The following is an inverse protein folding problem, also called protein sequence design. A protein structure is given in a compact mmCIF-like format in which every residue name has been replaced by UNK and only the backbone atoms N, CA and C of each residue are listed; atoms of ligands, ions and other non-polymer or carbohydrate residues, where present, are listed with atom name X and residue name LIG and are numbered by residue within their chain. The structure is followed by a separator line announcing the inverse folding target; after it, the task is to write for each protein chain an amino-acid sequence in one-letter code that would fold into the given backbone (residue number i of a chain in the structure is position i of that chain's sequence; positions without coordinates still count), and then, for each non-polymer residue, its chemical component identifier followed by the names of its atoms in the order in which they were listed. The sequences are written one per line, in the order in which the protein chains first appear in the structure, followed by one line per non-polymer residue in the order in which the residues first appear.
data_IF_295785482641
#
_entry.id   IF_295785482641
#
_cell.length_a   1.000
_cell.length_b   1.000
_cell.length_c   1.000
_cell.angle_alpha   90.00
_cell.angle_beta   90.00
_cell.angle_gamma   90.00
#
_symmetry.space_group_name_H-M   'P 1'
#
loop_
_entity.id
_entity.type
_entity.pdbx_description
1 polymer ?
#
# COMPACT_ATOMS: atom_id res chain seq x y z
N UNK A 1 -29.19 -8.39 -2.46
CA UNK A 1 -29.91 -7.60 -1.47
C UNK A 1 -29.68 -6.00 -2.42
N UNK A 2 -30.36 -5.28 -2.89
CA UNK A 2 -29.90 -3.59 -3.27
C UNK A 2 -29.86 -3.31 -2.16
N UNK A 3 -29.07 -2.64 -1.92
CA UNK A 3 -29.32 -1.21 -0.54
C UNK A 3 -30.15 -0.34 -0.85
N UNK A 4 -30.91 0.13 -0.37
CA UNK A 4 -32.41 0.83 -0.47
C UNK A 4 -31.91 2.06 0.03
N UNK A 5 -31.43 3.05 -0.14
CA UNK A 5 -31.12 4.21 0.74
C UNK A 5 -32.28 5.07 0.71
N UNK A 6 -32.38 5.42 2.37
CA UNK A 6 -33.71 5.82 2.95
C UNK A 6 -33.11 8.02 2.32
N UNK A 7 -33.55 8.63 1.93
CA UNK A 7 -33.61 9.83 1.65
C UNK A 7 -34.94 10.81 2.24
N UNK A 8 -34.17 11.94 3.28
CA UNK A 8 -35.03 12.61 3.70
C UNK A 8 -35.67 12.21 5.20
N UNK A 9 -34.69 11.63 5.58
CA UNK A 9 -34.70 10.83 7.17
C UNK A 9 -34.49 11.95 8.09
N UNK A 10 -35.32 12.29 8.97
CA UNK A 10 -35.75 13.38 10.32
C UNK A 10 -34.89 12.62 11.12
N UNK A 11 -34.81 11.60 11.70
CA UNK A 11 -34.45 11.10 12.73
C UNK A 11 -34.33 9.40 12.58
N UNK A 12 -33.70 9.35 13.44
CA UNK A 12 -33.10 7.46 13.73
C UNK A 12 -33.01 6.98 15.26
N UNK A 13 -33.88 6.46 15.79
CA UNK A 13 -34.17 5.93 17.00
C UNK A 13 -33.61 4.55 17.19
N UNK A 14 -32.67 4.32 18.06
CA UNK A 14 -32.27 2.76 18.00
C UNK A 14 -32.09 2.31 19.57
N UNK A 15 -32.92 0.92 19.32
CA UNK A 15 -33.73 0.41 20.77
C UNK A 15 -32.61 -1.03 20.67
N UNK A 16 -31.91 -0.91 21.88
CA UNK A 16 -31.26 -2.13 22.07
C UNK A 16 -31.70 -3.14 23.14
N UNK A 17 -32.00 -4.47 22.83
CA UNK A 17 -32.29 -5.26 23.43
C UNK A 17 -31.39 -6.52 23.85
N UNK A 18 -31.93 -7.09 24.85
CA UNK A 18 -30.58 -7.75 25.63
C UNK A 18 -29.79 -9.13 24.63
N UNK A 19 -30.88 -9.15 23.28
CA UNK A 19 -30.36 -10.27 22.29
C UNK A 19 -30.55 -9.49 20.61
N UNK A 20 -31.02 -8.66 20.46
CA UNK A 20 -31.24 -7.95 19.21
C UNK A 20 -31.30 -6.11 19.15
N UNK A 21 -30.67 -5.63 18.21
CA UNK A 21 -30.55 -4.43 17.81
C UNK A 21 -32.21 -3.92 16.62
N UNK A 22 -32.52 -2.35 16.97
CA UNK A 22 -33.46 -2.37 15.97
C UNK A 22 -33.55 -0.86 16.15
N UNK A 23 -33.90 -0.49 14.53
CA UNK A 23 -33.35 0.94 13.87
C UNK A 23 -34.82 1.54 13.94
N UNK A 24 -35.59 2.32 14.55
CA UNK A 24 -36.81 3.49 13.80
C UNK A 24 -36.40 4.40 13.23
N UNK A 25 -36.71 4.74 11.81
CA UNK A 25 -36.59 6.02 11.59
C UNK A 25 -37.90 6.57 10.94
N UNK A 26 -37.58 7.83 11.36
CA UNK A 26 -38.50 8.66 11.54
C UNK A 26 -38.17 9.83 10.25
N UNK A 27 -39.33 9.89 9.14
CA UNK A 27 -38.83 10.40 7.89
C UNK A 27 -39.88 12.10 7.51
N UNK A 28 -39.21 12.91 7.23
CA UNK A 28 -39.85 14.46 7.35
C UNK A 28 -41.19 14.23 6.71
N UNK A 29 -41.77 13.21 6.12
CA UNK A 29 -43.60 13.32 6.03
C UNK A 29 -44.21 12.61 7.06
N UNK A 30 -43.60 12.87 8.13
CA UNK A 30 -44.32 11.95 9.27
C UNK A 30 -44.34 10.37 9.48
N UNK A 31 -43.64 9.72 8.16
CA UNK A 31 -44.01 8.12 8.27
C UNK A 31 -42.45 7.47 9.12
N UNK A 32 -42.82 6.28 10.27
CA UNK A 32 -42.50 6.18 10.91
C UNK A 32 -42.05 4.34 10.81
N UNK A 33 -40.96 3.93 10.62
CA UNK A 33 -40.82 2.70 9.91
C UNK A 33 -40.09 2.05 10.58
N UNK A 34 -39.64 0.86 11.19
CA UNK A 34 -38.60 -0.06 11.86
C UNK A 34 -38.04 -0.92 11.32
N UNK A 35 -36.86 -1.29 11.28
CA UNK A 35 -36.07 -2.36 11.32
C UNK A 35 -34.86 -3.22 11.91
N UNK A 36 -34.94 -4.29 11.62
CA UNK A 36 -33.94 -5.49 12.27
C UNK A 36 -32.55 -4.87 11.92
N UNK A 37 -31.69 -4.69 12.63
CA UNK A 37 -30.14 -4.44 12.25
C UNK A 37 -29.64 -5.42 11.83
N UNK A 38 -30.16 -6.43 11.37
CA UNK A 38 -29.97 -7.34 10.22
C UNK A 38 -30.16 -6.83 8.99
N UNK A 39 -30.84 -5.95 8.35
CA UNK A 39 -31.59 -5.05 7.46
C UNK A 39 -30.85 -3.88 7.02
N UNK A 40 -30.27 -3.13 8.11
CA UNK A 40 -29.59 -1.75 8.08
C UNK A 40 -28.84 -1.23 8.55
N UNK A 41 -27.99 -0.99 7.90
CA UNK A 41 -27.04 -0.37 8.24
C UNK A 41 -26.77 1.34 8.27
N UNK A 42 -26.66 1.97 9.37
CA UNK A 42 -26.32 3.55 9.57
C UNK A 42 -25.15 3.97 9.85
N UNK A 43 -24.97 5.05 8.37
CA UNK A 43 -23.39 5.83 8.47
C UNK A 43 -24.11 7.04 8.55
N UNK A 44 -22.37 7.89 9.45
CA UNK A 44 -23.04 9.35 9.53
C UNK A 44 -21.93 10.11 8.37
N UNK A 45 -22.56 11.02 7.82
CA UNK A 45 -22.04 11.84 7.33
C UNK A 45 -20.75 12.30 8.23
N UNK A 46 -19.84 13.06 7.38
CA UNK A 46 -18.68 14.19 7.96
C UNK A 46 -19.41 15.13 8.70
N UNK A 47 -18.60 15.50 9.65
CA UNK A 47 -19.26 16.77 10.39
C UNK A 47 -18.36 17.74 10.75
N UNK A 48 -17.01 17.54 10.53
CA UNK A 48 -16.00 18.00 11.12
C UNK A 48 -15.57 19.02 9.80
N UNK A 49 -15.30 20.46 10.16
CA UNK A 49 -15.28 21.89 9.22
C UNK A 49 -13.95 21.65 7.79
N UNK A 50 -13.18 21.31 8.74
CA UNK A 50 -12.02 21.35 8.09
C UNK A 50 -12.20 20.19 6.35
N UNK A 51 -12.82 18.92 7.03
CA UNK A 51 -13.17 17.82 5.79
C UNK A 51 -14.24 18.58 4.87
N UNK A 52 -15.37 19.56 5.32
CA UNK A 52 -16.00 19.77 4.82
C UNK A 52 -15.65 21.16 3.69
N UNK A 53 -15.11 21.98 4.32
CA UNK A 53 -14.36 23.41 3.92
C UNK A 53 -13.46 22.57 2.45
N UNK A 54 -12.20 21.22 2.50
CA UNK A 54 -11.54 20.85 1.64
C UNK A 54 -13.07 19.96 0.36
N UNK A 55 -13.43 19.52 0.76
CA UNK A 55 -14.20 18.95 -0.11
C UNK A 55 -15.46 20.76 -0.60
N UNK A 56 -15.64 21.27 -0.36
CA UNK A 56 -16.28 22.18 -0.81
C UNK A 56 -14.86 23.37 -1.88
N UNK A 57 -13.71 23.25 -1.73
CA UNK A 57 -12.79 23.92 -2.37
C UNK A 57 -12.48 22.54 -3.77
N UNK A 58 -12.40 21.52 -3.54
CA UNK A 58 -12.55 20.42 -4.01
C UNK A 58 -13.67 20.65 -5.48
N UNK A 59 -14.93 20.68 -4.68
CA UNK A 59 -16.40 21.13 -5.79
C UNK A 59 -16.12 22.14 -6.22
N UNK A 60 -15.69 23.60 -6.20
CA UNK A 60 -15.27 24.38 -7.19
C UNK A 60 -14.11 24.34 -8.08
N UNK A 61 -13.36 23.95 -7.47
CA UNK A 61 -12.08 23.75 -8.17
C UNK A 61 -12.61 22.73 -9.54
N UNK A 62 -13.39 21.65 -9.03
CA UNK A 62 -14.16 20.67 -10.27
C UNK A 62 -15.00 21.40 -11.18
N UNK A 63 -15.26 22.83 -10.82
CA UNK A 63 -15.92 23.53 -11.95
C UNK A 63 -14.82 24.12 -13.54
N UNK A 64 -13.83 24.45 -12.92
CA UNK A 64 -12.64 24.42 -13.82
C UNK A 64 -12.10 23.57 -14.53
N UNK A 65 -12.70 22.54 -14.91
CA UNK A 65 -11.85 21.44 -14.93
C UNK A 65 -12.68 20.67 -16.00
N UNK A 66 -12.35 20.39 -17.17
CA UNK A 66 -13.45 19.77 -17.85
C UNK A 66 -12.56 18.65 -18.72
N UNK A 67 -13.20 17.41 -18.77
CA UNK A 67 -12.74 16.32 -19.27
C UNK A 67 -13.10 15.66 -20.88
N UNK A 68 -12.32 16.12 -21.83
CA UNK A 68 -12.57 15.95 -23.66
C UNK A 68 -12.81 14.48 -23.42
N UNK A 69 -14.07 13.92 -23.97
CA UNK A 69 -14.04 12.95 -24.25
C UNK A 69 -14.32 12.81 -25.92
N UNK A 70 -13.93 11.48 -26.26
CA UNK A 70 -13.73 10.68 -27.81
C UNK A 70 -14.60 11.85 -28.95
N UNK A 71 -15.90 11.88 -28.52
CA UNK A 71 -17.01 12.15 -29.59
C UNK A 71 -17.09 13.96 -28.76
N UNK A 72 -16.35 14.20 -29.11
CA UNK A 72 -16.43 16.05 -28.85
C UNK A 72 -17.51 16.44 -27.57
N UNK A 73 -17.76 15.82 -26.72
CA UNK A 73 -18.23 15.92 -25.73
C UNK A 73 -17.64 16.05 -24.46
N UNK A 74 -17.70 16.98 -23.31
CA UNK A 74 -16.89 17.60 -22.56
C UNK A 74 -17.75 17.30 -21.42
N UNK A 75 -17.05 16.58 -20.45
CA UNK A 75 -17.77 15.91 -18.82
C UNK A 75 -16.99 17.09 -17.96
N UNK A 76 -17.96 17.65 -17.39
CA UNK A 76 -17.20 18.36 -16.15
C UNK A 76 -17.28 17.71 -15.42
N UNK A 77 -15.97 17.99 -14.23
CA UNK A 77 -15.64 17.23 -13.28
C UNK A 77 -17.09 17.61 -12.23
N UNK A 78 -17.08 18.94 -12.24
CA UNK A 78 -18.37 19.19 -11.32
C UNK A 78 -19.69 18.44 -11.83
N UNK A 79 -19.97 18.04 -12.46
CA UNK A 79 -21.43 17.08 -12.86
C UNK A 79 -20.54 16.15 -11.72
N UNK A 80 -20.20 15.45 -11.58
CA UNK A 80 -19.34 14.33 -10.96
C UNK A 80 -19.51 14.69 -9.37
N UNK A 81 -18.81 15.94 -8.96
CA UNK A 81 -19.00 16.25 -7.71
C UNK A 81 -19.87 16.54 -6.96
N UNK A 82 -20.91 17.01 -7.92
CA UNK A 82 -22.49 17.37 -7.31
C UNK A 82 -23.08 16.28 -7.14
N UNK A 83 -23.00 14.89 -7.69
CA UNK A 83 -23.38 13.72 -7.27
C UNK A 83 -22.88 13.10 -5.59
N UNK A 84 -21.40 13.95 -5.02
CA UNK A 84 -20.48 13.48 -4.13
C UNK A 84 -21.85 14.03 -2.80
N UNK A 85 -22.92 13.87 -2.71
CA UNK A 85 -23.74 14.72 -1.57
C UNK A 85 -23.64 14.23 -0.26
N UNK A 86 -22.64 12.79 0.18
CA UNK A 86 -22.56 11.87 1.58
C UNK A 86 -21.46 11.44 1.22
N UNK A 87 -20.16 11.50 2.72
CA UNK A 87 -18.86 11.30 2.82
C UNK A 87 -19.43 10.32 4.44
N UNK A 88 -19.50 9.06 4.17
CA UNK A 88 -19.16 8.70 5.16
C UNK A 88 -17.97 8.98 6.45
N UNK A 89 -18.55 8.88 7.81
CA UNK A 89 -17.39 9.06 8.49
C UNK A 89 -16.70 7.43 8.60
N UNK A 90 -15.80 7.60 9.26
CA UNK A 90 -14.20 6.78 9.24
C UNK A 90 -14.09 6.02 7.25
N UNK A 91 -14.70 7.04 6.46
CA UNK A 91 -14.29 6.45 5.36
C UNK A 91 -12.56 6.36 4.80
N UNK A 92 -12.01 5.88 3.76
CA UNK A 92 -11.01 6.72 3.56
C UNK A 92 -11.24 7.97 2.44
N UNK A 93 -12.64 8.00 1.76
CA UNK A 93 -12.63 9.55 1.74
C UNK A 93 -12.18 10.57 2.69
N UNK A 94 -13.17 10.21 3.85
CA UNK A 94 -12.74 11.41 5.10
C UNK A 94 -11.20 11.22 5.44
N UNK A 95 -10.63 10.02 5.20
CA UNK A 95 -9.08 10.29 5.54
C UNK A 95 -8.22 11.01 4.85
N UNK A 96 -8.82 11.12 3.63
CA UNK A 96 -7.73 11.97 2.17
C UNK A 96 -8.39 13.18 2.41
N UNK A 97 -9.72 13.57 2.44
CA UNK A 97 -10.06 14.88 3.37
C UNK A 97 -9.70 15.90 4.05
N UNK A 98 -9.41 15.18 5.51
CA UNK A 98 -8.69 15.21 6.80
C UNK A 98 -7.59 14.23 7.13
N UNK A 99 -6.56 14.52 6.53
CA UNK A 99 -5.63 13.24 7.09
C UNK A 99 -5.29 13.01 8.79
N UNK A 100 -5.75 13.61 9.89
CA UNK A 100 -6.24 13.60 10.97
C UNK A 100 -7.00 12.78 11.44
N UNK A 101 -8.35 12.45 10.68
CA UNK A 101 -8.88 11.70 10.51
C UNK A 101 -8.56 10.06 9.77
N UNK A 102 -7.53 10.02 9.02
CA UNK A 102 -7.30 8.62 8.64
C UNK A 102 -6.81 7.80 9.75
N UNK A 103 -7.65 7.04 9.54
CA UNK A 103 -6.92 5.74 10.34
C UNK A 103 -6.22 4.79 10.04
N UNK A 104 -5.04 5.09 10.64
CA UNK A 104 -3.44 4.09 10.14
C UNK A 104 -3.69 2.84 10.54
N UNK A 105 -4.66 2.25 11.57
CA UNK A 105 -4.59 0.72 11.92
C UNK A 105 -4.94 0.05 10.31
N UNK A 106 -3.34 -0.52 10.44
CA UNK A 106 -3.00 -1.45 9.94
C UNK A 106 -4.09 -2.54 9.61
N UNK A 107 -4.57 -2.84 8.71
CA UNK A 107 -5.13 -4.36 8.12
C UNK A 107 -4.12 -5.36 8.55
N UNK A 108 -5.33 -6.72 9.23
CA UNK A 108 -4.35 -7.71 10.20
C UNK A 108 -3.27 -8.44 8.72
N UNK A 109 -2.14 -8.09 9.22
CA UNK A 109 -0.93 -8.64 8.18
C UNK A 109 -1.10 -9.62 7.36
N UNK A 110 -0.90 -9.53 6.32
CA UNK A 110 -0.88 -10.29 5.12
C UNK A 110 0.12 -11.06 4.51
N UNK A 111 0.18 -12.25 4.08
CA UNK A 111 1.09 -12.56 3.88
C UNK A 111 1.06 -12.94 1.93
N UNK A 112 1.43 -11.77 0.99
CA UNK A 112 1.46 -11.57 0.35
C UNK A 112 2.20 -12.57 -1.32
N UNK A 113 1.69 -12.74 -1.96
CA UNK A 113 2.07 -13.84 -2.90
C UNK A 113 2.58 -13.15 -4.20
N UNK A 114 2.97 -13.33 -4.88
CA UNK A 114 4.20 -12.44 -6.21
C UNK A 114 3.99 -13.82 -7.40
N UNK A 115 2.70 -13.60 -7.68
CA UNK A 115 3.28 -14.55 -8.95
C UNK A 115 3.56 -14.22 -9.98
N UNK A 116 4.10 -12.66 -10.16
CA UNK A 116 4.66 -12.26 -11.15
C UNK A 116 5.90 -11.85 -11.00
N UNK A 117 6.63 -12.68 -9.92
CA UNK A 117 7.76 -12.11 -8.85
C UNK A 117 7.81 -10.80 -8.44
N UNK A 118 9.18 -10.09 -8.21
CA UNK A 118 9.16 -9.15 -7.28
C UNK A 118 10.75 -9.13 -7.02
N UNK A 119 10.94 -8.23 -6.32
CA UNK A 119 12.30 -7.55 -5.85
C UNK A 119 11.98 -6.75 -4.49
N UNK A 120 12.75 -6.55 -3.88
CA UNK A 120 12.64 -5.94 -2.26
C UNK A 120 11.34 -4.78 -1.90
N UNK A 121 11.76 -3.86 -2.81
CA UNK A 121 11.08 -3.00 -2.71
C UNK A 121 9.65 -2.99 -3.44
N UNK A 122 9.39 -3.88 -4.36
CA UNK A 122 8.11 -4.23 -5.04
C UNK A 122 7.48 -5.28 -3.74
N UNK A 123 8.08 -6.11 -3.06
CA UNK A 123 7.60 -6.46 -1.71
C UNK A 123 6.66 -5.74 -1.02
N UNK A 124 7.73 -4.84 -0.02
CA UNK A 124 7.71 -3.79 -0.22
C UNK A 124 5.83 -2.82 0.04
N UNK A 125 6.19 -2.53 -1.08
CA UNK A 125 5.10 -1.88 -1.87
C UNK A 125 4.08 -2.41 -2.00
N UNK A 126 3.56 -4.16 -2.59
CA UNK A 126 2.39 -5.06 -2.26
C UNK A 126 1.80 -4.81 -1.17
N UNK A 127 3.02 -5.41 0.02
CA UNK A 127 2.41 -5.55 1.47
C UNK A 127 1.64 -3.98 2.01
N UNK A 128 2.40 -3.09 1.78
CA UNK A 128 1.97 -1.64 2.43
C UNK A 128 0.94 -1.65 1.94
N UNK A 129 0.23 -1.72 0.33
CA UNK A 129 -0.86 -1.43 -0.28
C UNK A 129 -2.13 -2.61 0.28
N UNK A 130 -1.56 -3.63 0.61
CA UNK A 130 -2.66 -4.84 1.21
C UNK A 130 -2.90 -4.10 2.52
N UNK A 131 -1.97 -4.02 3.47
CA UNK A 131 -2.18 -3.37 4.60
C UNK A 131 -2.77 -1.99 5.07
N UNK A 132 -2.49 -1.63 4.33
CA UNK A 132 -3.03 -0.11 4.75
C UNK A 132 -4.68 0.72 3.75
N UNK A 133 -5.07 1.48 3.77
CA UNK A 133 -5.81 1.69 3.35
C UNK A 133 -6.00 2.62 2.44
N UNK A 134 -4.93 3.60 2.33
CA UNK A 134 -4.24 4.25 1.54
C UNK A 134 -2.81 4.06 1.23
N UNK A 135 -2.13 4.19 -0.08
CA UNK A 135 -0.85 3.74 -0.15
C UNK A 135 -0.43 4.00 -1.63
N UNK A 136 0.52 5.01 -1.38
CA UNK A 136 1.03 5.55 -2.81
C UNK A 136 2.84 4.81 -3.02
N UNK A 137 2.42 4.58 -4.22
CA UNK A 137 4.06 3.71 -4.60
C UNK A 137 4.24 4.62 -5.84
N UNK A 138 5.93 5.24 -5.60
CA UNK A 138 6.99 5.87 -6.55
C UNK A 138 7.70 5.11 -7.18
N UNK A 139 8.01 5.07 -8.12
CA UNK A 139 9.18 4.68 -9.04
C UNK A 139 9.25 5.42 -10.15
N UNK A 140 10.84 5.83 -10.81
CA UNK A 140 10.88 5.86 -12.39
C UNK A 140 10.31 5.43 -13.49
N UNK A 141 10.44 5.00 -14.63
CA UNK A 141 10.12 4.21 -15.92
C UNK A 141 10.73 3.12 -15.88
N UNK A 142 10.50 1.63 -15.85
CA UNK A 142 12.02 0.66 -15.71
C UNK A 142 11.54 -0.47 -14.09
N UNK A 143 11.28 0.82 -13.22
CA UNK A 143 10.68 -0.22 -11.70
C UNK A 143 10.12 -0.70 -11.48
N UNK A 144 9.43 -1.69 -12.30
CA UNK A 144 8.11 -2.55 -12.66
C UNK A 144 7.08 -2.27 -11.89
N UNK A 145 6.63 -0.94 -12.02
CA UNK A 145 5.49 -0.77 -11.28
C UNK A 145 4.04 -1.29 -11.81
N UNK A 146 4.28 -2.14 -13.23
CA UNK A 146 2.85 -2.97 -13.50
C UNK A 146 3.36 -4.10 -13.07
N UNK A 147 4.00 -4.64 -12.54
CA UNK A 147 4.51 -5.78 -12.04
C UNK A 147 4.06 -5.82 -10.21
N UNK A 148 4.38 -4.56 -9.93
CA UNK A 148 3.50 -4.77 -8.70
C UNK A 148 1.99 -4.39 -8.28
N UNK A 149 1.37 -3.78 -9.72
CA UNK A 149 0.19 -4.01 -9.66
C UNK A 149 -0.23 -4.85 -10.30
N UNK A 150 0.53 -5.88 -10.93
CA UNK A 150 -0.23 -7.16 -11.10
C UNK A 150 0.10 -8.43 -9.87
N UNK A 151 0.66 -7.65 -9.08
CA UNK A 151 0.89 -8.75 -7.57
C UNK A 151 -0.37 -8.33 -6.98
N UNK A 152 0.14 -6.78 -6.81
CA UNK A 152 -1.78 -6.40 -5.98
C UNK A 152 -2.74 -6.74 -6.23
N UNK A 153 -2.86 -7.29 -7.32
CA UNK A 153 -4.54 -7.66 -8.11
C UNK A 153 -4.50 -9.34 -7.77
N UNK A 154 -3.07 -9.69 -7.93
CA UNK A 154 -3.21 -11.13 -7.66
C UNK A 154 -3.90 -11.86 -6.26
N UNK A 155 -3.29 -10.82 -5.28
CA UNK A 155 -3.72 -10.71 -3.97
C UNK A 155 -5.13 -10.44 -3.70
N UNK A 156 -5.48 -9.35 -3.85
CA UNK A 156 -7.29 -9.31 -4.00
C UNK A 156 -7.88 -9.78 -4.66
N UNK A 157 -7.56 -10.33 -5.63
CA UNK A 157 -8.55 -11.69 -6.18
C UNK A 157 -8.54 -13.26 -5.41
N UNK A 158 -7.42 -13.32 -4.96
CA UNK A 158 -7.13 -14.56 -3.80
C UNK A 158 -7.73 -14.48 -3.06
N UNK A 159 -8.12 -12.86 -2.13
CA UNK A 159 -9.36 -12.61 -1.61
C UNK A 159 -10.62 -12.23 -1.56
N UNK A 160 -10.53 -12.71 -3.00
CA UNK A 160 -12.47 -12.97 -3.40
C UNK A 160 -12.63 -11.33 -3.28
N UNK A 161 -12.03 -10.38 -3.68
CA UNK A 161 -12.02 -9.03 -3.76
C UNK A 161 -12.23 -8.36 -5.23
N UNK A 162 -13.00 -7.37 -5.79
CA UNK A 162 -13.42 -6.59 -6.94
C UNK A 162 -12.23 -5.66 -6.64
N UNK A 163 -11.70 -4.90 -8.29
CA UNK A 163 -10.56 -4.11 -7.75
C UNK A 163 -11.02 -3.34 -9.43
N UNK A 164 -10.28 -2.04 -8.97
CA UNK A 164 -10.85 -1.32 -10.84
C UNK A 164 -9.50 -0.38 -10.57
N UNK A 165 -8.76 -0.08 -12.11
CA UNK A 165 -7.44 0.42 -12.64
C UNK A 165 -8.21 1.40 -12.91
N UNK A 166 -7.63 2.75 -12.17
CA UNK A 166 -8.15 4.01 -13.80
C UNK A 166 -6.91 4.73 -13.44
N UNK A 167 -7.03 5.20 -14.79
CA UNK A 167 -5.63 6.14 -15.42
C UNK A 167 -6.29 7.43 -16.41
N UNK A 168 -5.30 8.37 -16.36
CA UNK A 168 -5.53 9.46 -17.47
C UNK A 168 -5.12 9.29 -19.00
N UNK A 169 -4.88 7.98 -18.95
CA UNK A 169 -3.78 7.65 -19.80
C UNK A 169 -4.32 6.24 -20.40
N UNK A 170 -5.10 5.80 -21.67
CA UNK A 170 -5.42 4.33 -22.00
C UNK A 170 -4.43 3.26 -22.08
N UNK A 171 -3.46 3.74 -22.66
CA UNK A 171 -2.33 2.94 -22.92
C UNK A 171 -1.47 2.37 -21.53
N UNK A 172 -1.26 2.98 -20.46
CA UNK A 172 -1.49 2.26 -19.52
C UNK A 172 -2.27 1.27 -18.64
N UNK A 173 -3.37 1.48 -19.64
CA UNK A 173 -4.40 0.34 -18.79
C UNK A 173 -4.35 -0.67 -19.58
N UNK A 174 -4.07 -0.68 -21.19
CA UNK A 174 -4.08 -1.29 -22.01
C UNK A 174 -2.65 -1.99 -21.87
N UNK A 175 -1.30 -1.47 -21.18
CA UNK A 175 -0.34 -2.35 -20.87
C UNK A 175 -0.73 -3.54 -19.67
N UNK A 176 -1.40 -3.14 -18.69
CA UNK A 176 -1.43 -4.17 -17.45
C UNK A 176 -2.29 -5.44 -18.24
N UNK A 177 -3.86 -4.94 -19.01
CA UNK A 177 -4.32 -5.68 -19.67
C UNK A 177 -3.48 -6.70 -20.78
N UNK A 178 -2.71 -5.95 -21.51
CA UNK A 178 -1.96 -7.06 -22.08
C UNK A 178 -0.69 -7.54 -21.74
N UNK A 179 -0.64 -7.44 -20.36
CA UNK A 179 0.39 -8.35 -19.16
C UNK A 179 -0.61 -9.91 -18.98
N UNK A 180 -1.66 -9.27 -18.91
CA UNK A 180 -2.98 -10.22 -17.87
C UNK A 180 -3.39 -11.40 -19.13
N UNK A 181 -2.98 -10.91 -20.51
CA UNK A 181 -3.65 -11.60 -21.52
C UNK A 181 -2.58 -12.96 -21.86
N UNK A 182 -1.47 -11.92 -21.64
CA UNK A 182 0.33 -12.77 -22.40
C UNK A 182 0.35 -14.10 -21.09
N UNK A 183 -0.54 -14.33 -19.84
CA UNK A 183 -0.91 -15.08 -18.75
C UNK A 183 -2.06 -15.91 -18.80
N UNK A 184 -2.84 -15.49 -19.99
CA UNK A 184 -4.02 -16.08 -19.85
C UNK A 184 -4.90 -15.55 -19.26
N UNK A 185 -5.26 -14.68 -18.36
CA UNK A 185 -5.91 -13.86 -17.47
C UNK A 185 -6.84 -13.00 -18.11
N UNK A 186 -6.42 -12.92 -19.07
CA UNK A 186 -7.47 -11.84 -20.18
C UNK A 186 -9.21 -11.93 -19.67
N UNK A 187 -9.67 -12.99 -19.56
CA UNK A 187 -10.78 -13.11 -19.27
C UNK A 187 -11.32 -12.28 -17.88
N UNK A 188 -10.24 -12.15 -16.70
CA UNK A 188 -10.86 -11.54 -15.62
C UNK A 188 -11.22 -9.89 -15.67
N UNK A 189 -10.42 -9.43 -16.87
CA UNK A 189 -10.85 -7.86 -17.24
C UNK A 189 -11.67 -7.40 -18.21
N UNK A 190 -12.34 -6.41 -17.51
CA UNK A 190 -13.47 -5.49 -18.38
C UNK A 190 -12.52 -4.24 -18.41
N UNK A 191 -12.65 -3.75 -20.12
CA UNK A 191 -12.35 -2.62 -19.84
C UNK A 191 -13.45 -1.76 -20.61
N UNK A 192 -13.61 -0.90 -19.57
CA UNK A 192 -14.46 0.23 -19.96
C UNK A 192 -14.46 1.66 -19.22
N UNK A 193 -13.37 2.20 -20.06
CA UNK A 193 -13.20 3.11 -19.90
C UNK A 193 -13.51 4.20 -20.87
N UNK A 194 -14.17 4.32 -21.94
CA UNK A 194 -15.02 5.27 -22.96
C UNK A 194 -16.32 4.35 -23.30
N UNK A 195 -17.30 4.98 -23.72
CA UNK A 195 -18.44 4.21 -24.71
C UNK A 195 -18.07 2.97 -25.66
N UNK A 196 -16.86 3.15 -26.41
CA UNK A 196 -16.42 2.23 -27.90
C UNK A 196 -16.28 1.26 -27.01
N UNK A 197 -15.47 1.40 -25.74
CA UNK A 197 -15.19 0.18 -25.12
C UNK A 197 -16.45 -1.13 -24.33
N UNK A 198 -17.03 0.05 -23.80
CA UNK A 198 -18.18 -0.89 -23.37
C UNK A 198 -19.02 -1.47 -24.02
N UNK A 199 -19.15 -0.76 -25.59
CA UNK A 199 -19.81 -1.73 -26.52
C UNK A 199 -19.30 -2.61 -27.03
N UNK A 200 -18.01 -2.35 -27.00
CA UNK A 200 -17.01 -4.03 -27.91
C UNK A 200 -16.80 -4.90 -26.57
N UNK A 201 -16.72 -4.52 -25.54
CA UNK A 201 -16.68 -5.43 -24.56
C UNK A 201 -18.17 -6.08 -24.32
N UNK A 202 -19.08 -5.54 -24.44
CA UNK A 202 -20.38 -6.33 -24.05
C UNK A 202 -20.65 -6.91 -25.40
N UNK A 203 -20.49 -6.32 -27.05
CA UNK A 203 -20.04 -7.35 -27.79
C UNK A 203 -19.31 -8.70 -27.91
N UNK A 204 -18.51 -8.81 -27.63
CA UNK A 204 -17.58 -9.47 -26.93
C UNK A 204 -17.53 -10.63 -26.13
N UNK A 205 -18.81 -10.50 -25.65
CA UNK A 205 -19.58 -11.20 -24.58
C UNK A 205 -19.65 -12.39 -24.67
N UNK A 206 -19.27 -13.39 -25.62
CA UNK A 206 -19.69 -14.75 -25.97
C UNK A 206 -20.24 -15.83 -25.27
N UNK A 207 -20.28 -15.24 -24.00
CA UNK A 207 -20.88 -16.50 -23.32
C UNK A 207 -19.95 -17.89 -22.71
N UNK A 208 -18.55 -17.85 -23.38
CA UNK A 208 -18.09 -18.98 -23.62
C UNK A 208 -16.99 -18.67 -22.43
N UNK A 209 -16.73 -19.23 -21.46
CA UNK A 209 -15.59 -18.90 -20.50
C UNK A 209 -14.56 -19.74 -21.12
N UNK A 210 -13.06 -19.59 -20.72
CA UNK A 210 -11.87 -20.63 -21.21
C UNK A 210 -12.63 -22.05 -20.15
N UNK A 211 -11.43 -22.68 -21.02
CA UNK A 211 -11.76 -24.69 -19.98
C UNK A 211 -10.69 -24.31 -19.00
N UNK A 212 -11.89 -24.32 -17.70
CA UNK A 212 -11.07 -24.29 -16.68
C UNK A 212 -10.73 -25.98 -16.22
N UNK A 213 -11.33 -27.13 -17.41
CA UNK A 213 -10.95 -28.30 -16.61
C UNK A 213 -9.31 -28.75 -16.26
N UNK A 214 -8.70 -27.59 -16.87
CA UNK A 214 -7.11 -28.18 -16.43
C UNK A 214 -6.80 -27.52 -15.19
N UNK A 215 -7.66 -26.43 -14.78
CA UNK A 215 -7.81 -25.44 -13.73
C UNK A 215 -7.95 -26.22 -12.52
N UNK A 216 -7.67 -27.52 -12.80
CA UNK A 216 -8.03 -28.96 -10.80
C UNK A 216 -7.66 -27.84 -9.79
N UNK A 217 -8.39 -27.79 -8.82
CA UNK A 217 -8.07 -26.79 -8.08
C UNK A 217 -6.83 -27.96 -6.99
N UNK A 218 -5.88 -28.11 -7.08
CA UNK A 218 -4.96 -29.02 -6.42
C UNK A 218 -5.87 -28.75 -5.01
N UNK A 219 -5.82 -29.86 -3.47
CA UNK A 219 -6.34 -28.81 -2.30
C UNK A 219 -5.89 -28.06 -1.97
N UNK A 220 -7.26 -26.84 -2.31
CA UNK A 220 -6.17 -25.41 -2.19
C UNK A 220 -6.08 -25.10 -0.67
N UNK A 221 -6.31 -25.75 0.56
CA UNK A 221 -5.91 -25.31 1.86
C UNK A 221 -4.29 -25.93 1.90
N UNK A 222 -3.97 -26.73 1.33
CA UNK A 222 -2.57 -26.85 1.13
C UNK A 222 -1.75 -25.77 0.21
N UNK A 223 -1.96 -25.63 -0.67
CA UNK A 223 -1.78 -24.88 -1.78
C UNK A 223 -1.63 -23.30 -1.02
N UNK A 224 -2.45 -23.21 -0.55
CA UNK A 224 -2.62 -21.43 0.46
C UNK A 224 -1.42 -21.62 1.77
N UNK A 225 -1.49 -22.94 2.41
CA UNK A 225 -0.64 -22.82 3.37
C UNK A 225 1.19 -23.12 2.77
N UNK A 226 1.29 -23.25 1.58
CA UNK A 226 2.33 -23.72 1.10
C UNK A 226 2.73 -22.32 0.64
N UNK A 227 2.00 -21.09 0.10
CA UNK A 227 2.04 -19.71 -0.58
C UNK A 227 2.39 -19.30 0.37
N UNK A 228 1.72 -19.58 2.11
CA UNK A 228 1.82 -18.53 3.14
C UNK A 228 3.03 -18.55 3.53
N UNK A 229 3.54 -20.22 3.53
CA UNK A 229 4.89 -20.18 3.95
C UNK A 229 6.55 -20.28 3.48
N UNK A 230 6.10 -19.90 2.11
CA UNK A 230 7.23 -18.84 0.89
C UNK A 230 7.44 -17.86 1.58
N UNK A 231 6.32 -17.24 1.46
CA UNK A 231 5.74 -15.33 1.77
C UNK A 231 6.54 -15.42 3.10
N UNK A 232 6.75 -16.41 4.18
CA UNK A 232 7.31 -15.67 5.18
C UNK A 232 8.93 -15.78 4.63
N UNK A 233 9.22 -17.26 3.97
CA UNK A 233 10.58 -17.32 3.73
C UNK A 233 11.02 -16.02 3.12
N UNK A 234 10.46 -15.83 1.81
CA UNK A 234 10.47 -14.44 1.19
C UNK A 234 11.15 -12.94 2.36
N UNK A 235 9.97 -13.09 2.74
CA UNK A 235 10.37 -11.69 4.01
C UNK A 235 11.64 -12.09 4.81
N UNK A 236 12.00 -13.25 5.45
CA UNK A 236 13.36 -13.51 6.28
C UNK A 236 14.47 -13.30 5.33
N UNK A 237 14.60 -13.54 3.98
CA UNK A 237 15.68 -13.72 3.17
C UNK A 237 15.35 -11.89 2.78
N UNK A 238 14.87 -11.07 2.79
CA UNK A 238 15.06 -10.05 2.05
C UNK A 238 15.40 -8.92 3.70
N UNK A 239 14.66 -9.25 4.55
CA UNK A 239 15.81 -9.21 5.74
C UNK A 239 17.06 -9.21 6.07
N UNK A 240 17.47 -10.55 5.74
CA UNK A 240 18.59 -10.77 5.72
C UNK A 240 19.99 -10.32 5.09
N UNK A 241 19.07 -10.01 4.20
CA UNK A 241 19.75 -9.16 2.59
C UNK A 241 19.92 -7.62 3.10
N UNK A 242 18.89 -6.86 3.82
CA UNK A 242 18.62 -6.13 4.36
C UNK A 242 20.30 -5.75 4.89
N UNK A 243 20.49 -6.41 6.35
CA UNK A 243 21.43 -6.89 7.05
C UNK A 243 22.62 -6.84 6.60
N UNK A 244 23.26 -7.45 5.66
CA UNK A 244 23.95 -7.63 4.93
C UNK A 244 24.68 -6.72 3.80
N UNK A 245 23.38 -5.38 3.41
CA UNK A 245 23.44 -4.63 2.62
C UNK A 245 24.68 -3.45 3.34
N UNK A 246 23.72 -3.10 4.57
CA UNK A 246 23.60 -2.17 6.18
C UNK A 246 25.39 -2.91 5.91
N UNK A 247 25.33 -4.20 6.44
CA UNK A 247 27.10 -4.70 6.50
C UNK A 247 27.95 -4.22 5.62
N UNK A 248 27.73 -4.34 4.39
CA UNK A 248 28.84 -4.50 3.19
C UNK A 248 28.92 -2.86 3.35
N UNK A 249 27.68 -1.58 3.45
CA UNK A 249 28.12 -0.20 3.49
C UNK A 249 29.15 0.00 4.38
N UNK A 250 28.82 -0.14 6.06
CA UNK A 250 29.83 0.07 6.93
C UNK A 250 31.17 -0.37 6.43
N UNK A 251 31.53 -1.51 6.16
CA UNK A 251 32.87 -1.96 5.69
C UNK A 251 33.07 -1.72 4.81
N UNK A 252 32.59 -1.01 3.08
CA UNK A 252 33.13 -0.05 2.75
C UNK A 252 33.47 1.57 3.27
N UNK A 253 32.89 1.75 4.31
CA UNK A 253 32.83 2.92 4.87
C UNK A 253 34.40 2.96 5.50
N UNK A 254 34.74 2.00 6.44
CA UNK A 254 35.95 1.53 7.11
C UNK A 254 36.73 1.54 6.53
N UNK A 255 37.15 0.77 5.01
CA UNK A 255 37.60 0.70 3.92
C UNK A 255 38.07 2.07 3.47
N UNK A 256 37.19 2.95 3.10
CA UNK A 256 37.79 4.16 2.97
C UNK A 256 38.01 4.46 4.02
N UNK A 257 38.13 5.05 4.91
CA UNK A 257 38.98 5.76 6.54
C UNK A 257 40.09 4.85 6.24
N UNK A 258 40.59 3.66 6.36
CA UNK A 258 41.72 3.08 6.27
C UNK A 258 42.71 3.35 5.14
N UNK A 259 42.02 3.83 3.86
CA UNK A 259 43.20 4.11 2.88
C UNK A 259 42.98 5.84 2.80
N UNK A 260 42.31 6.71 3.60
CA UNK A 260 42.97 8.22 3.35
C UNK A 260 43.71 7.92 4.43
N UNK A 261 44.26 7.05 5.27
CA UNK A 261 44.75 7.31 6.60
C UNK A 261 45.99 7.74 6.04
N UNK A 262 46.98 9.04 6.05
CA UNK A 262 48.02 8.68 5.71
C UNK A 262 49.35 8.24 6.58
N UNK A 263 48.73 7.74 7.71
CA UNK A 263 49.86 6.94 8.50
C UNK A 263 50.17 5.25 8.07
N UNK A 264 51.66 5.57 7.71
CA UNK A 264 52.07 4.12 6.58
C UNK A 264 52.48 3.57 8.31
N UNK A 265 51.41 3.07 8.92
CA UNK A 265 51.68 1.95 10.15
C UNK A 265 52.58 0.82 9.06
N UNK A 266 53.89 0.75 9.53
CA UNK A 266 54.66 -0.49 9.49
C UNK A 266 53.80 -1.39 10.49
N UNK A 267 53.19 -2.11 10.19
CA UNK A 267 52.89 -3.31 11.45
C UNK A 267 53.32 -4.14 11.36
N UNK A 268 54.32 -4.91 12.21
CA UNK A 268 55.52 -6.39 12.36
C UNK A 268 54.43 -7.02 13.27
N UNK A 269 53.01 -7.37 13.10
CA UNK A 269 52.35 -8.53 13.66
C UNK A 269 50.85 -8.31 13.67
N UNK A 270 50.37 -9.26 13.93
CA UNK A 270 49.12 -10.73 13.60
C UNK A 270 47.99 -9.50 14.42
N UNK A 271 47.64 -8.55 14.19
CA UNK A 271 46.25 -8.31 14.86
C UNK A 271 45.44 -9.52 14.80
N UNK A 272 44.67 -10.12 15.96
CA UNK A 272 43.45 -10.58 15.60
C UNK A 272 41.97 -10.00 15.30
N UNK A 273 41.17 -10.46 14.57
CA UNK A 273 40.09 -9.79 13.71
C UNK A 273 39.32 -9.26 15.08
N UNK A 274 39.28 -9.77 16.40
CA UNK A 274 38.69 -9.78 17.54
C UNK A 274 38.90 -7.93 18.25
N UNK A 275 40.74 -7.84 18.02
CA UNK A 275 41.54 -6.96 18.51
C UNK A 275 40.84 -5.64 17.20
N UNK A 276 40.73 -5.62 16.05
CA UNK A 276 40.63 -4.81 15.24
C UNK A 276 39.19 -4.22 15.41
N UNK A 277 38.34 -5.03 15.31
CA UNK A 277 36.87 -5.00 15.60
C UNK A 277 36.43 -4.16 16.94
N UNK A 278 37.24 -4.36 18.34
CA UNK A 278 37.71 -3.39 19.59
C UNK A 278 38.04 -2.60 19.41
N UNK A 279 38.96 -1.99 18.87
CA UNK A 279 39.53 -1.02 18.11
C UNK A 279 38.43 -0.04 17.24
N UNK A 280 38.20 -0.84 15.99
CA UNK A 280 36.86 0.05 15.32
C UNK A 280 35.86 0.77 16.66
N UNK A 281 35.08 -0.39 16.94
CA UNK A 281 34.03 0.38 17.97
C UNK A 281 34.45 1.23 18.81
N UNK A 282 35.80 1.34 19.34
CA UNK A 282 36.27 2.11 20.66
C UNK A 282 36.03 3.93 19.66
N UNK A 283 36.71 3.67 18.34
CA UNK A 283 36.87 4.95 17.55
C UNK A 283 35.78 5.30 17.37
N UNK A 284 34.64 4.15 16.71
CA UNK A 284 33.55 4.88 16.15
C UNK A 284 32.50 5.40 17.29
N UNK A 285 32.62 4.80 18.14
CA UNK A 285 31.50 5.13 19.85
C UNK A 285 32.29 6.67 19.84
N UNK A 286 33.63 6.92 19.93
CA UNK A 286 33.79 8.16 20.22
C UNK A 286 33.75 9.14 18.95
N UNK A 287 33.58 8.86 17.60
CA UNK A 287 33.25 9.99 16.62
C UNK A 287 32.40 10.32 17.03
N UNK A 288 31.18 9.71 17.19
CA UNK A 288 29.38 9.66 17.75
C UNK A 288 29.18 10.64 18.57
N UNK A 289 30.50 10.59 19.87
CA UNK A 289 30.27 11.82 20.76
C UNK A 289 30.79 12.86 20.41
N UNK A 290 30.91 14.02 20.29
CA UNK A 290 31.28 15.48 19.49
C UNK A 290 31.72 15.93 20.78
N UNK A 291 32.10 15.11 21.70
CA UNK A 291 33.04 15.98 22.64
C UNK A 291 34.64 15.70 22.63
N UNK A 292 35.55 16.55 22.74
CA UNK A 292 36.79 16.51 22.61
C UNK A 292 37.19 15.08 23.75
N UNK A 293 38.45 14.57 22.93
CA UNK A 293 38.96 13.57 23.99
C UNK A 293 39.30 14.06 25.26
N UNK A 294 38.95 13.25 26.49
CA UNK A 294 39.11 13.75 27.60
C UNK A 294 40.52 13.46 28.01
N UNK A 295 41.34 14.34 28.81
CA UNK A 295 42.92 14.03 28.95
C UNK A 295 43.05 12.49 29.52
N UNK A 296 42.10 11.73 30.11
CA UNK A 296 42.12 10.31 30.73
C UNK A 296 42.07 9.77 29.58
N UNK A 297 41.63 9.54 28.43
CA UNK A 297 41.31 9.27 27.01
C UNK A 297 42.57 9.15 26.52
N UNK A 298 43.26 10.34 26.15
CA UNK A 298 44.31 10.67 25.74
C UNK A 298 45.63 9.93 26.16
N UNK A 299 45.55 9.78 27.62
CA UNK A 299 46.50 9.05 28.23
C UNK A 299 46.78 7.40 28.21
N UNK A 300 45.33 6.65 28.50
CA UNK A 300 45.08 5.61 27.81
C UNK A 300 45.48 5.13 26.82
N UNK A 301 45.66 5.94 25.49
CA UNK A 301 46.11 5.67 24.62
C UNK A 301 47.46 6.33 23.94
N UNK A 302 47.91 5.94 25.20
CA UNK A 302 49.22 7.09 24.98
C UNK A 302 50.07 5.48 25.97
N UNK A 303 49.65 5.39 27.06
CA UNK A 303 49.92 4.17 27.97
C UNK A 303 49.44 2.86 28.29
N UNK A 304 48.31 2.85 26.37
CA UNK A 304 48.62 1.32 26.31
C UNK A 304 49.82 1.06 25.09
N UNK A 305 50.63 0.67 25.22
CA UNK A 305 51.68 0.34 24.44
C UNK A 305 51.17 -0.94 23.57
N UNK A 306 49.88 -0.41 22.54
CA UNK A 306 49.72 -1.19 21.23
C UNK A 306 51.43 -2.10 21.47
N UNK A 307 51.59 -3.42 20.65
CA UNK A 307 52.83 -3.85 20.03
C UNK A 307 53.74 -3.23 19.42
N UNK A 308 53.20 -1.71 19.34
CA UNK A 308 54.20 -0.82 18.09
C UNK A 308 55.46 -0.61 19.18
N UNK A 309 56.34 -1.57 19.08
CA UNK A 309 57.89 -1.52 19.29
C UNK A 309 58.75 -0.85 18.56
#
# INVERSE_FOLDING_TARGET
ISGLEFHRVLGVRVFRGKFKKAYRIIFENGDIKSYPSEYLSVEEHIDDKRSLDVLEYLKEVSKYNVIPLEDDKTISLAEKFSKLSFVPKGSLLEGYLNVNKYDKRVRKSVSPIFPFGCNRSQYKAVRDALENGISVIQGPPGTGKTQTILNIMANLILGGKTMQIVSNNNSAVENVKEKLQTNDLGFICAQLGCSSNKASFIEKQTGVFPDMSLWALPDSPKVRNEAIRLSIELQQLYAIQEKLAESLEILDAIKRQVTDFPIKMEYRGRLSSDTLLRYYFLCARKLESSHKLDWFTRLRLRFRRLPFG
#
